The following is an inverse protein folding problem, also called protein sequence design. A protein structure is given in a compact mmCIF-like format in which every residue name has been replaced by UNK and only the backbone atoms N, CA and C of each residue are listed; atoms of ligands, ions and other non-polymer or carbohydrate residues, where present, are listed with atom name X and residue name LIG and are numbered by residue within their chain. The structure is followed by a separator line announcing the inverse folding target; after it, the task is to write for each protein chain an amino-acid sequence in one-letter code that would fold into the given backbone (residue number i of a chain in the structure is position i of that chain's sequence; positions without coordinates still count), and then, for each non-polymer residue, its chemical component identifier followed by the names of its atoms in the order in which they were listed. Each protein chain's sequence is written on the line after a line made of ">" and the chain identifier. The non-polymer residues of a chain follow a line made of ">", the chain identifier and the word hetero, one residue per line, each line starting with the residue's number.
data_IF_629360009897
#
_entry.id   IF_629360009897
#
_cell.length_a   1.000
_cell.length_b   1.000
_cell.length_c   1.000
_cell.angle_alpha   90.00
_cell.angle_beta   90.00
_cell.angle_gamma   90.00
#
_symmetry.space_group_name_H-M   'P 1'
#
loop_
_entity.id
_entity.type
_entity.pdbx_description
1 polymer ?
#
# COMPACT_ATOMS: atom_id res chain seq x y z
N UNK A 1 23.07 -28.53 0.94
CA UNK A 1 22.32 -26.84 0.57
C UNK A 1 21.00 -26.91 1.05
N UNK A 2 20.43 -25.64 1.46
CA UNK A 2 19.05 -25.69 1.89
C UNK A 2 18.70 -25.32 0.17
N UNK A 3 17.55 -25.72 0.15
CA UNK A 3 16.50 -25.43 -1.04
C UNK A 3 16.31 -24.16 -1.26
N UNK A 4 16.24 -23.28 -2.31
CA UNK A 4 15.92 -22.02 -2.85
C UNK A 4 14.36 -22.48 -2.10
N UNK A 5 13.84 -21.41 -1.51
CA UNK A 5 12.39 -21.31 -1.02
C UNK A 5 11.91 -20.24 -2.06
N UNK A 6 10.98 -20.47 -3.05
CA UNK A 6 10.27 -19.31 -4.19
C UNK A 6 8.79 -18.37 -3.36
N UNK A 7 9.49 -17.06 -3.22
CA UNK A 7 8.30 -16.22 -2.35
C UNK A 7 7.48 -15.39 -3.22
N UNK A 8 6.16 -15.91 -3.72
CA UNK A 8 5.37 -14.65 -4.81
C UNK A 8 5.94 -13.54 -4.18
N UNK A 9 5.60 -12.53 -5.40
CA UNK A 9 5.35 -11.05 -4.69
C UNK A 9 3.85 -11.06 -5.61
N UNK A 10 2.61 -10.33 -4.56
CA UNK A 10 2.11 -10.16 -4.82
C UNK A 10 1.11 -9.04 -4.04
N UNK A 11 0.03 -8.11 -4.39
CA UNK A 11 -1.21 -7.05 -3.70
C UNK A 11 -2.01 -7.48 -3.17
N UNK A 12 -2.56 -6.73 -2.20
CA UNK A 12 -3.75 -7.27 -1.12
C UNK A 12 -4.13 -5.88 -1.19
N UNK A 13 -5.70 -6.08 -1.56
CA UNK A 13 -6.51 -4.71 -1.28
C UNK A 13 -7.79 -4.86 -0.94
N UNK A 14 -8.30 -4.84 0.08
CA UNK A 14 -9.49 -4.99 1.04
C UNK A 14 -10.22 -3.86 0.30
N UNK A 15 -11.83 -4.33 0.07
CA UNK A 15 -12.87 -2.90 0.07
C UNK A 15 -13.35 -2.21 1.27
N UNK A 16 -12.99 -2.77 2.39
CA UNK A 16 -13.41 -1.79 3.68
C UNK A 16 -12.36 -2.67 4.82
N UNK A 17 -12.01 -1.34 5.34
CA UNK A 17 -11.45 -1.70 6.79
C UNK A 17 -11.94 -1.66 7.89
N UNK A 18 -13.72 -1.50 7.88
CA UNK A 18 -14.15 -1.14 9.33
C UNK A 18 -15.16 -2.54 9.29
N UNK A 19 -15.40 -3.36 9.91
CA UNK A 19 -16.59 -4.16 9.57
C UNK A 19 -17.28 -4.24 10.99
N UNK A 20 -18.44 -3.13 11.90
CA UNK A 20 -18.90 -3.14 13.12
C UNK A 20 -17.76 -3.04 14.18
N UNK A 21 -17.46 -3.79 14.97
CA UNK A 21 -16.28 -3.70 15.79
C UNK A 21 -15.00 -3.88 15.57
N UNK A 22 -14.79 -4.22 14.52
CA UNK A 22 -13.72 -4.69 14.07
C UNK A 22 -13.12 -3.85 12.69
N UNK A 23 -11.87 -3.87 13.14
CA UNK A 23 -10.91 -3.09 12.15
C UNK A 23 -9.65 -3.82 11.32
N UNK A 24 -9.01 -3.96 10.38
CA UNK A 24 -8.12 -4.46 9.73
C UNK A 24 -7.07 -3.07 9.45
N UNK A 25 -6.02 -3.22 9.70
CA UNK A 25 -4.94 -2.23 9.94
C UNK A 25 -3.38 -3.21 9.13
N UNK A 26 -2.58 -2.52 8.79
CA UNK A 26 -1.58 -2.92 8.34
C UNK A 26 -1.71 -3.75 6.63
N UNK A 27 -0.91 -5.08 7.01
CA UNK A 27 -1.19 -5.97 5.82
C UNK A 27 -2.34 -6.60 5.75
N UNK A 28 -2.97 -6.89 7.08
CA UNK A 28 -4.52 -7.57 7.29
C UNK A 28 -5.73 -6.82 6.09
N UNK A 29 -5.25 -5.44 5.82
CA UNK A 29 -6.17 -4.52 5.09
C UNK A 29 -5.07 -4.67 3.26
N UNK A 30 -4.02 -4.06 3.57
CA UNK A 30 -3.57 -3.83 2.42
C UNK A 30 -2.18 -4.44 2.34
N UNK A 31 -1.54 -5.15 1.45
CA UNK A 31 -0.57 -5.66 1.37
C UNK A 31 0.49 -4.82 -0.66
N UNK A 32 1.26 -4.62 -0.10
CA UNK A 32 2.11 -3.76 -1.01
C UNK A 32 3.05 -4.01 -1.72
N UNK A 33 3.08 -4.45 -2.59
CA UNK A 33 5.06 -5.40 -3.20
C UNK A 33 5.78 -4.70 -2.96
N UNK A 34 6.98 -5.29 -2.62
CA UNK A 34 8.20 -4.57 -1.39
C UNK A 34 8.92 -3.57 -2.73
N UNK A 35 8.43 -3.08 -3.83
CA UNK A 35 9.31 -2.19 -4.65
C UNK A 35 8.90 -0.32 -3.59
N UNK A 36 7.71 -0.54 -3.37
CA UNK A 36 7.50 1.01 -2.72
C UNK A 36 8.06 1.53 -0.80
N UNK A 37 8.62 0.33 -0.69
CA UNK A 37 9.16 0.16 0.74
C UNK A 37 8.30 1.04 2.17
N UNK A 38 7.03 0.79 1.74
CA UNK A 38 5.99 1.57 3.02
C UNK A 38 5.16 0.79 3.65
N UNK A 39 5.48 -0.40 3.42
CA UNK A 39 4.74 -1.40 4.34
C UNK A 39 4.28 -1.01 6.16
N UNK A 40 5.95 -1.09 6.74
CA UNK A 40 5.78 -0.66 8.10
C UNK A 40 5.52 0.60 8.58
N UNK A 41 6.33 1.79 7.29
CA UNK A 41 5.07 3.26 7.95
C UNK A 41 3.70 3.34 8.14
N UNK A 42 3.16 2.23 6.83
CA UNK A 42 1.70 2.41 6.54
C UNK A 42 1.34 1.70 7.97
N UNK A 43 1.75 0.16 8.22
CA UNK A 43 1.04 -0.12 9.46
C UNK A 43 1.03 0.69 11.22
N UNK A 44 2.28 1.06 10.98
CA UNK A 44 2.24 2.04 12.30
C UNK A 44 1.55 3.42 12.20
N UNK A 45 1.14 4.25 10.97
CA UNK A 45 0.09 5.31 10.53
C UNK A 45 -1.22 5.13 11.10
N UNK A 46 -1.57 3.57 10.64
CA UNK A 46 -2.62 2.65 10.42
C UNK A 46 -2.99 2.71 12.12
N UNK A 47 -1.95 2.52 12.59
CA UNK A 47 -2.41 2.17 14.29
C UNK A 47 -2.11 3.10 14.94
N UNK A 48 -1.69 4.22 14.69
CA UNK A 48 -1.84 5.92 15.30
C UNK A 48 -3.19 6.29 14.48
N UNK A 49 -3.95 6.29 13.65
CA UNK A 49 -5.03 6.40 13.25
C UNK A 49 -5.86 6.06 13.92
N UNK A 50 -6.02 4.86 14.27
CA UNK A 50 -7.46 3.91 14.61
C UNK A 50 -6.89 4.44 16.58
N UNK A 51 -6.21 4.44 17.00
CA UNK A 51 -5.69 4.90 18.57
C UNK A 51 -5.96 6.39 18.50
N UNK A 52 -6.12 7.23 17.44
CA UNK A 52 -6.79 8.88 17.84
C UNK A 52 -8.28 8.85 17.53
N UNK A 53 -8.70 7.90 16.39
CA UNK A 53 -10.24 7.86 16.45
C UNK A 53 -10.79 7.05 17.72
N UNK A 54 -10.31 6.46 18.08
CA UNK A 54 -10.93 5.21 19.37
C UNK A 54 -10.86 6.44 20.64
N UNK A 55 -9.74 7.85 20.61
CA UNK A 55 -9.90 8.36 21.57
C UNK A 55 -10.30 9.73 21.58
N UNK A 56 -11.33 9.77 20.24
CA UNK A 56 -11.75 10.68 20.10
C UNK A 56 -13.54 10.67 19.98
N UNK A 57 -13.78 8.90 19.89
CA UNK A 57 -15.31 8.73 19.56
C UNK A 57 -15.82 7.18 20.02
N UNK A 58 -16.86 7.15 20.37
CA UNK A 58 -17.14 5.11 20.45
C UNK A 58 -17.14 5.01 19.58
N UNK A 59 -16.53 3.00 20.03
CA UNK A 59 -16.21 2.78 18.66
C UNK A 59 -16.80 2.19 17.55
N UNK A 60 -18.09 1.89 17.09
CA UNK A 60 -18.28 2.30 15.81
C UNK A 60 -18.12 3.09 15.15
N UNK A 61 -18.26 4.82 15.29
CA UNK A 61 -18.03 5.61 14.74
C UNK A 61 -16.58 6.14 14.48
N UNK A 62 -15.89 5.70 15.53
CA UNK A 62 -14.42 5.97 15.68
C UNK A 62 -13.95 4.97 14.78
N UNK A 63 -14.23 3.74 14.41
CA UNK A 63 -13.82 2.32 13.15
C UNK A 63 -14.60 3.01 11.58
N UNK A 64 -15.37 3.76 11.34
CA UNK A 64 -15.84 4.61 10.52
C UNK A 64 -15.08 5.65 9.92
N UNK A 65 -14.67 6.13 10.82
CA UNK A 65 -13.44 7.59 10.87
C UNK A 65 -12.40 7.08 10.12
N UNK A 66 -11.76 6.16 11.05
CA UNK A 66 -10.22 5.29 10.50
C UNK A 66 -10.50 4.68 9.48
N UNK A 67 -11.85 4.39 9.15
CA UNK A 67 -11.89 3.22 7.46
C UNK A 67 -11.69 4.89 6.51
N UNK A 68 -12.49 5.69 6.48
CA UNK A 68 -12.80 7.08 5.99
C UNK A 68 -11.43 8.09 5.21
N UNK A 69 -10.84 7.79 6.74
CA UNK A 69 -9.35 8.39 6.71
C UNK A 69 -8.00 7.46 5.94
N UNK A 70 -8.05 5.76 5.96
CA UNK A 70 -7.19 5.20 6.16
C UNK A 70 -7.29 4.48 4.35
N UNK A 71 -8.49 4.30 4.26
CA UNK A 71 -8.77 3.18 3.01
C UNK A 71 -8.34 3.81 1.74
N UNK A 72 -8.65 5.27 1.42
CA UNK A 72 -8.02 5.81 0.35
C UNK A 72 -6.59 5.92 0.38
N UNK A 73 -5.42 6.29 1.87
CA UNK A 73 -4.15 5.81 1.51
C UNK A 73 -3.49 4.52 1.53
N UNK A 74 -4.58 3.62 1.91
CA UNK A 74 -4.16 2.16 1.45
C UNK A 74 -4.13 1.85 -0.06
N UNK A 75 -5.23 2.19 -0.43
CA UNK A 75 -5.50 2.17 -2.41
C UNK A 75 -4.26 2.97 -2.79
N UNK A 76 -4.13 4.56 -2.57
CA UNK A 76 -2.67 4.79 -3.73
C UNK A 76 -1.40 3.98 -3.09
N UNK A 77 -1.26 3.64 -1.82
CA UNK A 77 0.31 2.94 -1.42
C UNK A 77 0.11 1.49 -2.85
N UNK A 78 -1.17 0.79 -2.82
CA UNK A 78 -1.23 -0.41 -3.84
C UNK A 78 -1.04 0.05 -5.64
N UNK A 79 -1.30 1.72 -5.72
CA UNK A 79 -1.80 1.71 -7.34
C UNK A 79 0.17 2.56 -7.30
N UNK A 80 0.77 2.56 -6.39
CA UNK A 80 1.84 3.50 -6.64
C UNK A 80 3.00 2.25 -6.70
N UNK A 81 2.77 0.87 -6.00
CA UNK A 81 3.66 -0.04 -5.67
C UNK A 81 3.24 -1.21 -6.80
N UNK A 82 2.48 -1.06 -7.96
CA UNK A 82 2.11 -1.41 -8.99
C UNK A 82 2.57 -1.11 -9.81
N UNK A 83 2.47 0.33 -9.91
CA UNK A 83 3.32 1.38 -11.00
C UNK A 83 4.88 0.80 -10.83
N UNK A 84 5.50 0.99 -9.76
CA UNK A 84 6.97 0.67 -9.63
C UNK A 84 7.31 -0.45 -10.21
N UNK A 85 6.58 -1.79 -9.87
CA UNK A 85 6.72 -2.96 -10.30
C UNK A 85 6.41 -3.57 -11.20
N UNK A 86 5.67 -2.12 -12.30
CA UNK A 86 5.36 -3.00 -13.67
C UNK A 86 6.51 -3.06 -14.69
N UNK A 87 7.89 -1.99 -14.38
CA UNK A 87 8.70 -2.82 -15.39
C UNK A 87 10.13 -3.99 -15.13
N UNK A 88 9.67 -4.43 -13.96
CA UNK A 88 10.19 -5.56 -13.00
C UNK A 88 9.80 -7.07 -13.96
N UNK A 89 7.94 -6.53 -14.48
CA UNK A 89 7.76 -7.92 -14.94
C UNK A 89 8.17 -8.19 -16.36
N UNK A 90 8.43 -9.79 -16.16
CA UNK A 90 8.57 -10.81 -17.91
C UNK A 90 7.80 -10.39 -18.44
N UNK A 91 6.01 -10.09 -17.86
CA UNK A 91 4.94 -10.51 -19.57
C UNK A 91 4.38 -9.17 -18.70
N UNK A 92 4.22 -8.23 -19.30
CA UNK A 92 3.31 -6.79 -19.64
C UNK A 92 2.52 -6.59 -20.39
N UNK A 93 1.38 -5.93 -20.04
CA UNK A 93 0.36 -5.39 -20.62
C UNK A 93 1.04 -3.87 -21.70
N UNK A 94 0.12 -3.80 -22.42
CA UNK A 94 0.23 -2.37 -22.98
C UNK A 94 0.63 -0.99 -22.04
N UNK A 95 -0.82 -1.14 -21.19
CA UNK A 95 -0.29 0.05 -20.18
C UNK A 95 0.97 -0.33 -19.09
N UNK A 96 1.11 -1.51 -18.77
CA UNK A 96 2.04 -1.95 -17.78
C UNK A 96 3.84 -1.72 -19.01
N UNK A 97 3.99 -1.54 -19.89
CA UNK A 97 4.73 -1.35 -20.96
C UNK A 97 5.05 0.01 -20.90
N UNK A 98 3.95 1.14 -21.20
CA UNK A 98 4.02 2.02 -21.30
C UNK A 98 4.57 2.90 -20.00
N UNK A 99 4.21 2.41 -18.70
CA UNK A 99 4.62 2.62 -17.24
C UNK A 99 6.20 2.19 -17.11
N UNK A 100 6.48 0.97 -17.85
CA UNK A 100 8.24 0.55 -17.75
C UNK A 100 8.92 1.60 -18.74
N UNK A 101 8.52 1.92 -19.73
CA UNK A 101 9.28 2.80 -20.08
C UNK A 101 9.15 4.09 -19.72
N UNK A 102 8.73 4.68 -18.98
CA UNK A 102 8.78 5.45 -18.04
C UNK A 102 10.20 5.70 -17.20
N UNK A 103 9.72 4.30 -16.79
CA UNK A 103 10.50 4.49 -15.60
C UNK A 103 11.84 3.56 -15.74
N UNK A 104 12.66 2.98 -17.32
CA UNK A 104 13.57 2.21 -17.53
C UNK A 104 14.95 2.87 -17.30
N UNK A 105 14.72 4.16 -16.54
CA UNK A 105 16.17 4.90 -16.19
C UNK A 105 16.50 4.71 -14.64
N UNK A 106 17.44 4.57 -14.32
CA UNK A 106 17.86 3.96 -13.12
C UNK A 106 17.46 5.70 -11.83
N UNK A 107 17.52 6.40 -12.29
CA UNK A 107 17.14 7.93 -12.06
C UNK A 107 15.57 8.30 -11.49
N UNK A 108 14.95 7.83 -12.51
CA UNK A 108 13.19 7.84 -12.41
C UNK A 108 13.23 7.28 -11.18
N UNK A 109 13.42 5.68 -11.42
CA UNK A 109 13.10 4.86 -10.19
C UNK A 109 13.49 4.96 -9.10
N UNK A 110 14.81 5.77 -8.85
CA UNK A 110 15.18 6.30 -7.01
C UNK A 110 14.45 7.51 -7.10
N UNK A 111 14.22 8.18 -7.80
CA UNK A 111 13.38 9.70 -7.57
C UNK A 111 12.03 9.28 -7.14
N UNK A 112 11.20 8.22 -7.38
CA UNK A 112 9.83 7.50 -7.37
C UNK A 112 9.61 7.08 -6.17
N UNK A 113 10.70 5.80 -6.23
CA UNK A 113 10.47 5.19 -4.75
C UNK A 113 11.52 5.72 -3.00
N UNK A 114 12.09 6.61 -3.48
CA UNK A 114 12.51 7.75 -3.00
C UNK A 114 11.47 9.05 -1.84
N UNK A 115 10.30 9.52 -2.57
CA UNK A 115 9.47 10.21 -2.57
C UNK A 115 8.12 10.01 -2.28
N UNK A 116 7.86 10.29 -0.97
CA UNK A 116 6.38 9.72 -0.64
C UNK A 116 5.40 10.87 -0.92
N UNK A 117 5.47 11.96 -1.60
CA UNK A 117 4.71 12.96 -2.14
C UNK A 117 3.02 12.29 -2.56
N UNK A 118 3.31 11.03 -2.84
CA UNK A 118 1.98 10.76 -3.64
C UNK A 118 0.81 10.49 -2.33
N UNK A 119 1.19 10.51 -0.90
CA UNK A 119 0.25 10.59 -0.04
C UNK A 119 -0.33 11.91 0.27
N UNK A 120 0.43 12.89 -0.34
CA UNK A 120 -0.27 13.81 0.52
C UNK A 120 -1.43 14.43 -0.70
N UNK A 121 -1.41 13.84 -1.48
CA UNK A 121 -2.50 14.52 -2.58
C UNK A 121 -4.29 13.59 -2.62
#
# INVERSE_FOLDING_TARGET
>A
MNEPSLQPIYDLETPRMAFGRVALIGDAAFVARPHVGAGVAKAADDAGALAQALAADDVEPALQAFEAKRLPVGRRIIEHARHLGAYLQATRTQEEQALSERHSNARAVITETARLDFLDR
#
